data_IF_164785720838
#
_entry.id   IF_164785720838
#
_cell.length_a   1.000
_cell.length_b   1.000
_cell.length_c   1.000
_cell.angle_alpha   90.00
_cell.angle_beta   90.00
_cell.angle_gamma   90.00
#
_symmetry.space_group_name_H-M   'P 1'
#
loop_
_entity.id
_entity.type
_entity.pdbx_description
1 polymer ?
#
# COMPACT_ATOMS: atom_id res chain seq x y z
N UNK A 1 -22.18 0.51 -12.56
CA UNK A 1 -21.12 1.42 -12.73
C UNK A 1 -21.85 2.56 -13.35
N UNK A 2 -22.48 2.46 -14.09
CA UNK A 2 -23.12 3.27 -15.17
C UNK A 2 -24.58 4.32 -14.48
N UNK A 3 -24.76 3.55 -13.64
CA UNK A 3 -26.00 4.43 -12.85
C UNK A 3 -25.38 5.39 -12.20
N UNK A 4 -24.02 5.01 -11.19
CA UNK A 4 -23.05 5.97 -10.39
C UNK A 4 -22.54 7.37 -11.03
N UNK A 5 -21.95 6.76 -12.39
CA UNK A 5 -21.11 7.65 -13.60
C UNK A 5 -22.10 8.89 -13.80
N UNK A 6 -23.57 8.52 -14.27
CA UNK A 6 -24.10 9.31 -14.26
C UNK A 6 -24.74 10.47 -12.66
N UNK A 7 -24.53 10.43 -12.10
CA UNK A 7 -24.66 11.07 -10.76
C UNK A 7 -22.83 11.54 -10.49
N UNK A 8 -22.27 11.55 -11.55
CA UNK A 8 -21.07 11.90 -11.33
C UNK A 8 -19.64 11.17 -10.30
N UNK A 9 -20.07 10.05 -9.72
CA UNK A 9 -18.94 9.28 -9.54
C UNK A 9 -18.02 9.21 -10.53
N UNK A 10 -16.59 9.09 -9.75
CA UNK A 10 -15.79 9.22 -10.87
C UNK A 10 -14.75 7.18 -10.64
N UNK A 11 -14.84 6.50 -11.64
CA UNK A 11 -13.94 5.23 -11.84
C UNK A 11 -12.59 5.52 -11.97
N UNK A 12 -11.63 5.10 -10.32
CA UNK A 12 -10.37 5.76 -9.91
C UNK A 12 -9.66 4.13 -10.61
N UNK A 13 -9.99 3.39 -11.27
CA UNK A 13 -9.12 2.24 -11.40
C UNK A 13 -8.56 1.39 -10.12
N UNK A 14 -8.49 2.27 -9.44
CA UNK A 14 -7.31 1.54 -7.88
C UNK A 14 -8.59 1.80 -6.72
N UNK A 15 -8.44 0.93 -6.01
CA UNK A 15 -8.73 1.32 -4.30
C UNK A 15 -8.36 2.67 -3.87
N UNK A 16 -8.93 3.54 -3.41
CA UNK A 16 -8.30 4.86 -2.85
C UNK A 16 -7.53 5.72 -3.37
N UNK A 17 -7.66 5.57 -4.78
CA UNK A 17 -7.15 6.22 -6.24
C UNK A 17 -7.75 7.40 -5.68
N UNK A 18 -9.19 8.33 -5.58
CA UNK A 18 -9.35 9.37 -5.33
C UNK A 18 -8.16 10.23 -4.58
N UNK A 19 -6.85 9.93 -3.43
CA UNK A 19 -5.88 10.47 -2.62
C UNK A 19 -4.44 9.89 -4.09
N UNK A 20 -4.27 11.27 -4.29
CA UNK A 20 -2.80 11.36 -5.05
C UNK A 20 -1.69 10.28 -4.18
N UNK A 21 -2.14 10.85 -3.13
CA UNK A 21 -0.54 11.16 -1.63
C UNK A 21 -1.04 8.82 -1.20
N UNK A 22 -2.25 8.31 -1.11
CA UNK A 22 -2.42 7.19 -1.16
C UNK A 22 -2.02 6.21 -2.35
N UNK A 23 -2.10 7.31 -3.73
CA UNK A 23 -2.00 6.12 -5.00
C UNK A 23 -0.45 6.32 -4.93
N UNK A 24 -0.22 7.09 -4.59
CA UNK A 24 1.64 7.33 -4.87
C UNK A 24 2.11 6.24 -3.68
N UNK A 25 1.59 6.34 -2.67
CA UNK A 25 2.33 5.28 -1.42
C UNK A 25 2.27 4.19 -1.71
N UNK A 26 0.72 3.67 -2.08
CA UNK A 26 0.40 1.99 -2.44
C UNK A 26 0.88 1.29 -3.44
N UNK A 27 0.64 2.33 -4.51
CA UNK A 27 1.22 1.65 -6.29
C UNK A 27 2.25 2.63 -6.39
N UNK A 28 3.33 2.86 -5.78
CA UNK A 28 5.06 2.79 -6.11
C UNK A 28 5.75 2.60 -5.05
N UNK A 29 5.51 3.77 -3.89
CA UNK A 29 6.14 3.91 -2.72
C UNK A 29 6.65 2.42 -1.79
N UNK A 30 5.83 1.61 -1.71
CA UNK A 30 5.09 0.30 -0.96
C UNK A 30 5.92 -0.78 -1.90
N UNK A 31 6.05 -0.67 -2.94
CA UNK A 31 6.44 -1.57 -4.02
C UNK A 31 7.65 -1.68 -4.20
N UNK A 32 8.15 -0.02 -4.21
CA UNK A 32 9.85 0.05 -4.55
C UNK A 32 10.40 0.08 -3.44
N UNK A 33 9.92 0.36 -2.19
CA UNK A 33 10.87 0.49 -0.82
C UNK A 33 10.85 -1.05 -0.42
N UNK A 34 9.82 -1.70 -0.35
CA UNK A 34 9.28 -2.59 0.39
C UNK A 34 8.97 -4.10 -0.16
N UNK A 35 8.69 -3.99 -1.53
CA UNK A 35 8.41 -5.19 -2.60
C UNK A 35 7.02 -5.74 -2.06
N UNK A 36 6.03 -4.94 -1.29
CA UNK A 36 4.81 -4.96 -1.14
C UNK A 36 3.80 -4.46 -2.24
N UNK A 37 3.61 -5.22 -3.12
CA UNK A 37 2.09 -5.02 -4.06
C UNK A 37 0.59 -5.42 -3.15
N UNK A 38 0.16 -4.48 -2.39
CA UNK A 38 -1.08 -5.11 -1.86
C UNK A 38 -2.22 -5.64 -2.92
N UNK A 39 -2.34 -5.68 -4.32
CA UNK A 39 -2.91 -6.40 -5.23
C UNK A 39 -2.49 -7.30 -4.70
N UNK A 40 -1.69 -7.95 -4.51
CA UNK A 40 -1.48 -9.75 -4.15
C UNK A 40 -2.46 -9.63 -3.10
N UNK A 41 -2.50 -9.29 -1.77
CA UNK A 41 -3.14 -9.53 -0.94
C UNK A 41 -5.17 -9.66 -1.47
N UNK A 42 -5.20 -8.35 -1.74
CA UNK A 42 -6.47 -8.35 -2.46
C UNK A 42 -7.50 -9.53 -3.15
N UNK A 43 -6.12 -9.67 -4.48
CA UNK A 43 -6.58 -10.61 -5.35
C UNK A 43 -6.81 -12.16 -4.71
N UNK A 44 -5.56 -12.55 -3.67
CA UNK A 44 -5.61 -13.71 -2.81
C UNK A 44 -7.11 -13.50 -2.20
N UNK A 45 -7.67 -12.58 -1.63
CA UNK A 45 -9.09 -12.79 -0.73
C UNK A 45 -10.16 -12.99 -1.55
N UNK A 46 -9.99 -12.28 -3.25
CA UNK A 46 -10.89 -12.73 -4.19
C UNK A 46 -11.22 -13.93 -4.75
N UNK A 47 -9.60 -14.38 -4.55
CA UNK A 47 -9.39 -15.63 -5.55
C UNK A 47 -10.47 -17.04 -4.30
N UNK A 48 -9.99 -16.73 -3.21
CA UNK A 48 -10.62 -17.28 -1.92
C UNK A 48 -12.14 -17.85 -2.01
N UNK A 49 -12.63 -16.54 -2.54
CA UNK A 49 -14.23 -16.10 -2.27
C UNK A 49 -14.78 -16.41 -3.89
N UNK A 50 -13.86 -16.76 -4.45
CA UNK A 50 -14.77 -17.43 -6.16
C UNK A 50 -15.00 -16.47 -7.20
N UNK A 51 -14.90 -15.45 -6.71
CA UNK A 51 -14.82 -13.70 -7.14
C UNK A 51 -13.99 -13.69 -8.39
N UNK A 52 -12.96 -14.42 -8.53
CA UNK A 52 -11.34 -14.09 -9.36
C UNK A 52 -10.91 -15.58 -9.90
N UNK A 53 -10.48 -15.71 -10.80
CA UNK A 53 -9.31 -17.34 -10.76
C UNK A 53 -8.30 -16.58 -10.62
N UNK A 54 -7.01 -17.39 -10.41
CA UNK A 54 -5.67 -17.18 -10.19
C UNK A 54 -4.96 -16.54 -11.32
N UNK A 55 -5.60 -17.23 -12.96
CA UNK A 55 -5.42 -16.31 -13.85
C UNK A 55 -5.40 -15.02 -14.25
N UNK A 56 -6.58 -14.54 -14.11
CA UNK A 56 -6.96 -13.77 -14.11
C UNK A 56 -6.10 -12.51 -13.26
N UNK A 57 -5.83 -13.16 -11.63
CA UNK A 57 -5.28 -12.33 -10.70
C UNK A 57 -3.85 -11.83 -11.05
N UNK A 58 -2.88 -13.27 -12.20
CA UNK A 58 -1.81 -13.04 -12.51
C UNK A 58 -1.96 -11.84 -13.53
N UNK A 59 -2.36 -12.11 -14.49
CA UNK A 59 -2.65 -11.25 -15.60
C UNK A 59 -3.11 -9.82 -14.82
N UNK A 60 -3.92 -9.56 -14.29
CA UNK A 60 -3.67 -7.98 -13.55
C UNK A 60 -2.27 -7.59 -12.65
N UNK A 61 -1.78 -8.35 -12.13
CA UNK A 61 -0.81 -8.09 -11.18
C UNK A 61 0.21 -7.69 -12.34
N UNK A 62 0.34 -8.09 -13.61
CA UNK A 62 1.51 -8.01 -14.41
C UNK A 62 0.99 -6.90 -15.35
N UNK A 63 0.05 -5.95 -14.85
CA UNK A 63 0.09 -4.36 -15.71
C UNK A 63 0.36 -3.46 -14.71
N UNK A 64 1.10 -3.07 -14.97
CA UNK A 64 1.88 -1.86 -14.88
C UNK A 64 0.23 -0.65 -13.95
N UNK A 65 1.40 -0.21 -12.66
CA UNK A 65 0.31 0.46 -12.22
C UNK A 65 0.62 1.84 -12.28
N UNK A 66 1.51 2.61 -12.66
CA UNK A 66 1.69 3.96 -13.04
C UNK A 66 2.75 3.91 -15.05
N UNK A 67 1.86 4.66 -15.09
CA UNK A 67 3.14 5.34 -16.54
C UNK A 67 4.01 6.50 -16.35
N UNK A 68 5.49 6.47 -16.63
CA UNK A 68 6.01 7.26 -16.22
C UNK A 68 6.11 8.82 -16.15
N UNK A 69 5.01 9.44 -16.89
CA UNK A 69 4.47 10.78 -16.93
C UNK A 69 3.63 10.68 -15.65
N UNK A 70 3.11 9.67 -15.41
CA UNK A 70 1.38 10.04 -14.00
C UNK A 70 2.77 10.12 -13.17
N UNK A 71 3.60 9.03 -12.76
CA UNK A 71 4.51 8.72 -11.47
C UNK A 71 5.35 10.37 -11.31
N UNK A 72 5.58 11.25 -12.33
CA UNK A 72 6.60 12.69 -12.42
C UNK A 72 5.61 13.54 -12.04
N UNK A 73 4.49 13.31 -11.94
CA UNK A 73 3.01 14.60 -11.98
C UNK A 73 3.19 14.38 -10.02
N UNK A 74 2.80 12.96 -10.10
CA UNK A 74 2.45 12.22 -8.50
C UNK A 74 3.43 12.69 -7.76
N UNK A 75 4.56 11.90 -7.99
CA UNK A 75 5.95 12.45 -7.11
C UNK A 75 5.74 14.22 -6.98
N UNK A 76 5.82 14.99 -8.35
CA UNK A 76 5.95 16.15 -7.94
C UNK A 76 5.12 16.83 -6.77
N UNK A 77 3.67 16.42 -6.81
CA UNK A 77 2.70 16.72 -6.02
C UNK A 77 2.96 16.31 -5.23
N UNK A 78 3.39 15.19 -4.66
CA UNK A 78 3.63 14.48 -3.07
C UNK A 78 4.46 15.45 -2.40
N UNK A 79 5.97 16.01 -3.22
CA UNK A 79 6.75 16.44 -2.94
C UNK A 79 6.86 17.83 -1.81
N UNK A 80 5.81 18.28 -3.46
CA UNK A 80 5.30 19.89 -2.85
C UNK A 80 4.35 19.82 -1.55
N UNK A 81 3.34 19.03 -1.51
CA UNK A 81 2.62 18.88 -0.17
C UNK A 81 3.43 18.53 0.86
N UNK A 82 4.39 17.54 1.15
CA UNK A 82 5.45 17.43 1.62
C UNK A 82 6.90 18.24 2.31
N UNK A 83 6.88 19.75 1.42
CA UNK A 83 7.47 20.66 1.80
C UNK A 83 9.54 20.07 1.54
N UNK A 84 9.57 19.23 0.76
CA UNK A 84 10.86 18.79 0.35
C UNK A 84 10.71 18.22 -1.13
N UNK A 85 12.07 18.45 -1.35
CA UNK A 85 12.59 18.38 -2.80
C UNK A 85 12.27 16.46 -3.38
N UNK A 86 12.19 16.31 -4.90
CA UNK A 86 12.34 15.22 -5.14
C UNK A 86 13.03 14.35 -4.96
N UNK A 87 14.11 14.66 -5.18
CA UNK A 87 15.28 13.77 -4.61
C UNK A 87 15.71 13.48 -3.30
N UNK A 88 15.20 14.46 -2.34
CA UNK A 88 14.57 13.65 -0.65
C UNK A 88 13.72 12.66 -0.90
N UNK A 89 12.51 13.09 -1.26
CA UNK A 89 11.37 12.03 -1.57
C UNK A 89 12.14 10.98 -1.91
N UNK A 90 13.10 10.48 -3.56
CA UNK A 90 13.87 9.57 -3.84
C UNK A 90 14.74 8.82 -3.15
N UNK A 91 15.21 9.71 -1.61
CA UNK A 91 16.38 9.31 -1.01
C UNK A 91 15.88 8.39 -0.11
N UNK A 92 14.49 8.66 0.19
CA UNK A 92 13.64 7.97 1.66
C UNK A 92 13.49 6.46 0.69
N UNK A 93 13.35 6.08 -0.43
CA UNK A 93 13.38 4.75 -0.91
C UNK A 93 14.75 4.12 -0.38
N UNK A 94 16.18 4.65 -0.58
CA UNK A 94 17.07 3.99 0.07
C UNK A 94 17.59 3.99 1.67
N UNK A 95 16.47 4.82 1.96
CA UNK A 95 16.66 4.55 3.77
C UNK A 95 17.11 3.32 4.14
N UNK A 96 17.84 2.44 5.31
CA UNK A 96 17.58 1.70 6.16
C UNK A 96 16.02 1.58 6.55
N UNK A 97 15.70 -0.24 6.29
CA UNK A 97 14.17 -0.66 6.67
C UNK A 97 14.09 -0.67 8.16
N UNK A 98 13.74 0.06 8.83
CA UNK A 98 13.50 0.66 10.21
C UNK A 98 12.33 -0.90 10.53
N UNK A 99 12.64 -1.59 11.84
CA UNK A 99 11.72 -2.01 12.61
C UNK A 99 10.83 -1.91 12.99
N UNK A 100 9.83 -2.31 13.43
CA UNK A 100 8.08 -1.64 14.62
C UNK A 100 8.83 -1.51 16.19
N UNK A 101 9.96 -2.51 16.18
CA UNK A 101 10.58 -2.47 17.26
C UNK A 101 11.06 -1.32 17.95
N UNK A 102 11.47 -0.70 16.68
CA UNK A 102 12.67 0.64 16.86
C UNK A 102 11.87 1.81 17.30
N UNK A 103 10.27 1.53 17.13
CA UNK A 103 9.52 3.01 17.38
C UNK A 103 8.86 2.56 18.77
N UNK A 104 8.72 3.33 20.09
CA UNK A 104 7.59 3.77 20.73
C UNK A 104 5.90 2.64 20.72
N UNK A 105 5.95 1.83 21.11
CA UNK A 105 4.92 0.41 20.99
C UNK A 105 5.10 -0.02 22.06
N UNK A 106 3.30 -0.93 22.09
CA UNK A 106 3.43 -1.93 23.48
C UNK A 106 3.63 -2.98 23.05
N UNK A 107 4.62 -3.61 22.07
CA UNK A 107 4.65 -5.02 21.84
C UNK A 107 5.43 -5.68 23.11
N UNK A 108 6.10 -5.14 24.38
CA UNK A 108 7.16 -5.19 25.25
C UNK A 108 5.72 -5.95 26.22
N UNK A 109 5.12 -4.74 26.28
CA UNK A 109 3.81 -5.17 27.68
C UNK A 109 3.18 -6.65 26.94
N UNK A 110 2.83 -6.64 25.58
CA UNK A 110 1.86 -7.91 25.15
C UNK A 110 2.51 -9.03 25.75
N UNK A 111 3.76 -8.86 25.16
CA UNK A 111 4.76 -10.19 24.96
C UNK A 111 4.94 -10.49 26.85
N UNK A 112 4.89 -9.56 27.90
CA UNK A 112 4.95 -9.97 29.04
C UNK A 112 3.75 -10.45 29.54
N UNK A 113 2.46 -9.74 28.93
CA UNK A 113 1.31 -10.50 29.14
C UNK A 113 0.90 -11.78 29.04
N UNK A 114 1.60 -12.30 27.40
CA UNK A 114 1.39 -13.12 27.14
C UNK A 114 2.43 -14.73 27.82
N UNK A 115 3.25 -14.12 28.08
CA UNK A 115 4.13 -15.12 29.00
C UNK A 115 3.39 -15.58 30.43
N UNK A 116 2.61 -14.17 31.14
CA UNK A 116 2.21 -14.69 32.35
C UNK A 116 0.97 -15.54 32.54
N UNK A 117 -0.24 -15.02 31.02
CA UNK A 117 -1.26 -15.86 30.89
C UNK A 117 -0.50 -17.15 30.32
N UNK A 118 0.26 -18.08 29.39
CA UNK A 118 0.94 -19.34 29.72
C UNK A 118 1.48 -19.61 30.88
N UNK A 119 1.84 -19.18 31.55
CA UNK A 119 2.71 -19.95 32.84
C UNK A 119 0.99 -19.99 34.23
N UNK A 120 0.18 -19.15 33.72
CA UNK A 120 -1.29 -19.30 34.86
C UNK A 120 -2.02 -20.16 33.83
N UNK A 121 -1.87 -20.81 33.04
CA UNK A 121 -2.73 -21.85 32.35
C UNK A 121 -2.09 -23.29 31.88
N UNK A 122 -0.74 -23.31 32.50
CA UNK A 122 -0.09 -24.74 32.42
C UNK A 122 0.19 -24.81 34.96
#
# INVERSE_FOLDING_TARGET
LEKLEKIGWRNYSTKHGESIFTKFFQNYFLIERYGYDKRRAHYSSRILSNDMTREQAKELISKELYSPLDLNQDKDYVSKKLDISQSELDSFLLLPKRNYDQFKNWSKYMNIGSKINKFLSS
#
